data_IF_174318258704
#
_entry.id   IF_174318258704
#
_cell.length_a   1.000
_cell.length_b   1.000
_cell.length_c   1.000
_cell.angle_alpha   90.00
_cell.angle_beta   90.00
_cell.angle_gamma   90.00
#
_symmetry.space_group_name_H-M   'P 1'
#
loop_
_entity.id
_entity.type
_entity.pdbx_description
1 polymer ?
#
# COMPACT_ATOMS: atom_id res chain seq x y z
N UNK A 1 9.79 -13.51 15.09
CA UNK A 1 10.12 -11.33 14.61
C UNK A 1 11.11 -11.98 13.43
N UNK A 2 10.84 -11.93 12.42
CA UNK A 2 11.37 -12.17 10.96
C UNK A 2 12.93 -11.26 11.23
N UNK A 3 13.83 -11.63 10.93
CA UNK A 3 15.10 -11.14 10.54
C UNK A 3 15.31 -10.45 9.38
N UNK A 4 15.89 -9.07 9.77
CA UNK A 4 15.93 -7.78 8.88
C UNK A 4 16.56 -8.46 7.24
N UNK A 5 15.77 -8.41 6.53
CA UNK A 5 16.63 -9.06 5.43
C UNK A 5 16.25 -10.15 5.09
N UNK A 6 14.76 -10.85 5.84
CA UNK A 6 14.41 -11.87 5.20
C UNK A 6 13.55 -11.89 3.88
N UNK A 7 13.16 -13.12 2.94
CA UNK A 7 12.60 -12.87 2.13
C UNK A 7 10.85 -12.31 2.32
N UNK A 8 10.62 -13.15 3.94
CA UNK A 8 9.03 -12.65 4.29
C UNK A 8 8.95 -10.96 4.78
N UNK A 9 10.00 -10.58 5.16
CA UNK A 9 10.32 -9.06 5.49
C UNK A 9 9.65 -8.00 3.85
N UNK A 10 10.55 -8.47 2.89
CA UNK A 10 10.20 -8.27 1.77
C UNK A 10 9.40 -8.53 0.93
N UNK A 11 8.49 -9.54 1.34
CA UNK A 11 7.48 -9.63 0.43
C UNK A 11 6.12 -8.97 0.20
N UNK A 12 5.99 -8.37 1.39
CA UNK A 12 4.82 -7.22 1.22
C UNK A 12 5.37 -5.92 0.35
N UNK A 13 6.47 -5.05 0.10
CA UNK A 13 6.76 -4.48 -0.37
C UNK A 13 7.33 -5.19 -1.54
N UNK A 14 7.53 -6.14 -2.14
CA UNK A 14 7.77 -6.87 -3.61
C UNK A 14 5.78 -6.85 -4.14
N UNK A 15 5.04 -7.32 -3.29
CA UNK A 15 3.51 -7.74 -3.76
C UNK A 15 3.47 -6.48 -3.71
N UNK A 16 3.45 -4.96 -3.59
CA UNK A 16 3.03 -4.20 -3.63
C UNK A 16 3.84 -3.61 -5.06
N UNK A 17 4.53 -3.39 -5.14
CA UNK A 17 5.53 -3.40 -6.49
C UNK A 17 4.72 -3.89 -7.80
N UNK A 18 4.76 -5.27 -7.45
CA UNK A 18 3.94 -6.06 -8.54
C UNK A 18 3.01 -5.81 -8.98
N UNK A 19 1.97 -5.01 -7.95
CA UNK A 19 0.84 -4.60 -8.39
C UNK A 19 0.64 -3.39 -8.81
N UNK A 20 1.40 -2.73 -8.47
CA UNK A 20 1.56 -1.39 -9.38
C UNK A 20 2.35 -1.47 -10.51
N UNK A 21 3.01 -2.09 -10.97
CA UNK A 21 3.62 -2.41 -12.26
C UNK A 21 2.34 -3.02 -13.24
N UNK A 22 1.60 -4.30 -12.74
CA UNK A 22 0.74 -4.66 -13.59
C UNK A 22 -0.44 -3.92 -13.78
N UNK A 23 -1.25 -2.60 -12.90
CA UNK A 23 -2.22 -1.36 -13.22
C UNK A 23 -1.74 -0.74 -13.63
N UNK A 24 -0.82 -0.29 -13.35
CA UNK A 24 0.08 0.92 -14.14
C UNK A 24 0.57 0.94 -15.76
N UNK A 25 1.03 -0.48 -15.87
CA UNK A 25 1.56 -0.75 -17.48
C UNK A 25 0.53 -1.59 -18.04
N UNK A 26 -0.28 -1.81 -17.65
CA UNK A 26 -1.35 -2.46 -18.83
C UNK A 26 -1.54 -2.74 -19.74
N UNK A 27 -0.37 -3.79 -20.29
CA UNK A 27 -0.15 -3.58 -21.89
C UNK A 27 1.24 -2.53 -22.55
N UNK A 28 1.08 -1.54 -21.96
CA UNK A 28 1.88 -0.63 -22.31
C UNK A 28 3.50 -0.82 -22.11
N UNK A 29 4.22 -0.70 -23.32
CA UNK A 29 5.57 -1.08 -22.85
C UNK A 29 6.81 -0.08 -22.69
N UNK A 30 6.11 1.75 -22.88
CA UNK A 30 6.56 2.43 -21.70
C UNK A 30 5.53 3.68 -21.94
N UNK A 31 6.02 4.82 -20.73
CA UNK A 31 5.26 6.17 -20.65
C UNK A 31 5.70 6.85 -21.91
N UNK A 32 5.07 7.71 -22.32
CA UNK A 32 6.04 8.92 -23.41
C UNK A 32 6.90 9.70 -22.47
N UNK A 33 6.52 9.93 -21.54
CA UNK A 33 6.92 11.34 -20.75
C UNK A 33 7.22 11.18 -19.34
N UNK A 34 8.55 11.33 -18.47
CA UNK A 34 8.61 11.00 -17.36
C UNK A 34 7.46 11.60 -16.49
N UNK A 35 7.25 13.06 -17.01
CA UNK A 35 6.39 13.80 -15.98
C UNK A 35 4.33 12.66 -16.39
N UNK A 36 4.52 12.13 -17.71
CA UNK A 36 3.13 11.09 -17.21
C UNK A 36 3.21 10.03 -16.57
N UNK A 37 4.28 9.34 -16.54
CA UNK A 37 5.14 8.42 -15.20
C UNK A 37 4.39 8.96 -14.13
N UNK A 38 5.42 9.66 -14.01
CA UNK A 38 5.03 10.27 -12.08
C UNK A 38 3.44 10.86 -12.04
N UNK A 39 2.63 11.48 -13.23
CA UNK A 39 1.18 11.58 -12.69
C UNK A 39 0.44 10.15 -12.80
N UNK A 40 0.73 8.94 -13.77
CA UNK A 40 -0.11 7.74 -13.90
C UNK A 40 0.40 7.44 -12.14
N UNK A 41 1.69 7.12 -11.81
CA UNK A 41 1.57 6.77 -10.91
C UNK A 41 1.01 7.34 -9.74
N UNK A 42 1.49 8.36 -8.97
CA UNK A 42 0.48 9.37 -8.21
C UNK A 42 -0.95 9.16 -8.04
N UNK A 43 -1.16 9.05 -9.65
CA UNK A 43 -2.97 9.09 -9.39
C UNK A 43 -2.99 7.23 -8.99
N UNK A 44 -3.04 5.95 -9.40
CA UNK A 44 -2.95 5.13 -9.18
C UNK A 44 -2.17 4.67 -7.66
N UNK A 45 -1.13 5.72 -6.67
CA UNK A 45 -0.91 5.62 -5.50
C UNK A 45 -2.11 6.65 -4.48
N UNK A 46 -2.32 6.89 -4.86
CA UNK A 46 -3.68 8.18 -4.36
C UNK A 46 -5.36 6.98 -4.83
N UNK A 47 -5.07 6.03 -5.36
CA UNK A 47 -6.51 5.37 -5.45
C UNK A 47 -6.05 4.38 -4.63
N UNK A 48 -4.62 3.48 -4.79
CA UNK A 48 -4.71 2.63 -4.02
C UNK A 48 -4.79 2.84 -2.32
N UNK A 49 -4.41 3.96 -2.11
CA UNK A 49 -4.48 4.20 -0.26
C UNK A 49 -6.03 5.09 -0.30
N UNK A 50 -6.50 5.25 -1.09
CA UNK A 50 -7.82 6.18 -0.42
C UNK A 50 -9.06 6.04 -0.91
N UNK A 51 -9.25 4.42 -1.78
CA UNK A 51 -10.35 3.72 -2.38
C UNK A 51 -10.44 2.79 -2.89
N UNK A 52 -9.50 2.05 -3.22
CA UNK A 52 -9.07 0.33 -3.33
C UNK A 52 -9.78 -0.11 -1.74
N UNK A 53 -10.15 -1.28 -2.25
CA UNK A 53 -10.74 -2.12 -0.91
C UNK A 53 -9.81 -3.51 -0.77
N UNK A 54 -9.53 -3.71 0.48
CA UNK A 54 -8.29 -5.06 0.51
C UNK A 54 -8.91 -5.94 1.46
N UNK A 55 -9.04 -6.73 1.21
CA UNK A 55 -9.71 -8.13 1.94
C UNK A 55 -9.18 -8.09 2.90
N UNK A 56 -7.27 -8.22 3.17
CA UNK A 56 -6.98 -7.90 4.52
C UNK A 56 -7.49 -6.95 5.55
N UNK A 57 -7.87 -5.84 4.92
CA UNK A 57 -8.26 -4.99 5.96
C UNK A 57 -9.96 -4.88 5.85
N UNK A 58 -10.55 -5.86 5.81
CA UNK A 58 -12.06 -6.07 5.67
C UNK A 58 -12.52 -5.72 4.94
N UNK A 59 -12.66 -5.29 3.61
CA UNK A 59 -13.01 -4.86 2.58
C UNK A 59 -12.96 -3.56 3.26
N UNK A 60 -12.55 -2.59 3.49
CA UNK A 60 -11.84 -1.21 3.65
C UNK A 60 -10.17 -0.96 2.69
N UNK A 61 -10.02 0.75 2.56
CA UNK A 61 -9.45 1.14 2.08
C UNK A 61 -8.28 1.41 3.08
N UNK A 62 -6.67 1.34 2.69
CA UNK A 62 -5.82 1.74 3.76
C UNK A 62 -5.89 2.82 4.53
N UNK A 63 -6.24 3.95 3.86
CA UNK A 63 -6.75 5.22 4.81
C UNK A 63 -7.59 4.98 6.21
N UNK A 64 -9.12 3.96 5.76
CA UNK A 64 -9.69 4.24 6.57
C UNK A 64 -9.47 3.12 7.38
N UNK A 65 -8.61 2.00 7.34
CA UNK A 65 -7.81 1.41 8.53
C UNK A 65 -6.72 1.91 9.09
N UNK A 66 -6.34 2.66 8.59
CA UNK A 66 -4.97 3.28 9.40
C UNK A 66 -5.92 4.43 10.46
N UNK A 67 -7.00 5.26 9.77
CA UNK A 67 -7.56 6.44 10.40
C UNK A 67 -8.36 5.53 11.85
N UNK A 68 -8.80 3.92 11.43
CA UNK A 68 -9.58 3.76 12.52
C UNK A 68 -8.17 3.39 13.76
N UNK A 69 -7.17 2.83 13.38
CA UNK A 69 -6.16 2.01 14.07
C UNK A 69 -5.70 3.78 15.06
N UNK A 70 -5.82 4.57 14.48
CA UNK A 70 -5.07 5.46 15.45
C UNK A 70 -5.96 6.54 16.28
N UNK A 71 -7.71 6.27 16.18
CA UNK A 71 -8.77 6.54 16.86
C UNK A 71 -9.01 5.73 18.29
N UNK A 72 -8.03 4.10 17.91
CA UNK A 72 -7.74 3.91 18.93
C UNK A 72 -6.77 4.15 20.18
N UNK A 73 -7.06 4.53 21.23
CA UNK A 73 -6.12 5.14 22.20
C UNK A 73 -5.28 3.92 22.50
N UNK A 74 -4.10 3.66 22.42
CA UNK A 74 -3.56 2.87 22.72
C UNK A 74 -3.16 3.00 24.55
N UNK A 75 -3.90 2.74 24.90
CA UNK A 75 -4.04 2.67 26.81
C UNK A 75 -2.74 1.58 26.53
N UNK A 76 -2.01 2.10 27.24
CA UNK A 76 -0.56 0.93 27.77
C UNK A 76 -1.46 0.71 28.81
N UNK A 77 -1.57 -0.98 29.21
CA UNK A 77 -1.59 -1.47 30.46
C UNK A 77 -1.33 -1.13 31.93
N UNK A 78 -1.33 -0.86 32.47
CA UNK A 78 -0.85 -0.14 33.72
C UNK A 78 -0.46 -1.34 34.20
N UNK A 79 1.20 -1.16 34.19
CA UNK A 79 2.07 -2.83 34.98
C UNK A 79 1.19 -2.75 36.36
N UNK A 80 1.11 -3.67 37.28
CA UNK A 80 0.83 -4.16 38.28
C UNK A 80 2.10 -4.09 39.59
#
# INVERSE_FOLDING_TARGET
MSAVGSSADNALAESFNATFKRETRQGRRSWPTEREARLDAFRWLHHYNTRRRHSRLGQRPPIVFENALHRTPTTPAQAA
#
